data_IF_964002183570
#
_entry.id   IF_964002183570
#
_cell.length_a   1.000
_cell.length_b   1.000
_cell.length_c   1.000
_cell.angle_alpha   90.00
_cell.angle_beta   90.00
_cell.angle_gamma   90.00
#
_symmetry.space_group_name_H-M   'P 1'
#
loop_
_entity.id
_entity.type
_entity.pdbx_description
1 polymer ?
#
# COMPACT_ATOMS: atom_id res chain seq x y z
N UNK A 1 12.94 47.71 -5.88
CA UNK A 1 11.46 46.85 -6.01
C UNK A 1 11.54 45.76 -5.89
N UNK A 2 12.38 45.20 -7.18
CA UNK A 2 12.44 44.21 -7.49
C UNK A 2 11.98 42.82 -6.92
N UNK A 3 12.63 42.25 -5.75
CA UNK A 3 12.93 41.59 -4.70
C UNK A 3 11.58 41.07 -4.72
N UNK A 4 10.56 41.69 -3.67
CA UNK A 4 8.95 41.57 -4.02
C UNK A 4 8.26 40.54 -4.86
N UNK A 5 9.07 40.75 -6.17
CA UNK A 5 8.17 39.73 -7.39
C UNK A 5 9.17 38.26 -7.21
N UNK A 6 10.46 37.77 -7.14
CA UNK A 6 11.31 37.25 -7.04
C UNK A 6 11.05 36.43 -5.88
N UNK A 7 10.28 36.83 -4.28
CA UNK A 7 10.23 36.09 -3.35
C UNK A 7 8.93 35.23 -3.64
N UNK A 8 7.96 35.87 -4.46
CA UNK A 8 6.84 35.04 -4.74
C UNK A 8 6.86 34.36 -5.92
N UNK A 9 8.05 34.54 -6.46
CA UNK A 9 8.10 33.62 -7.72
C UNK A 9 8.86 32.30 -6.71
N UNK A 10 10.05 32.48 -6.53
CA UNK A 10 10.28 31.81 -5.86
C UNK A 10 9.26 30.75 -4.32
N UNK A 11 8.23 31.38 -3.56
CA UNK A 11 7.24 31.01 -3.30
C UNK A 11 6.44 30.00 -4.73
N UNK A 12 5.95 30.58 -5.50
CA UNK A 12 5.77 29.47 -6.67
C UNK A 12 6.87 28.47 -7.20
N UNK A 13 7.56 28.30 -6.59
CA UNK A 13 8.81 27.74 -7.43
C UNK A 13 8.67 26.45 -6.19
N UNK A 14 8.33 26.73 -5.05
CA UNK A 14 8.25 25.82 -3.81
C UNK A 14 7.51 24.50 -3.64
N UNK A 15 7.48 23.83 -4.54
CA UNK A 15 6.94 22.61 -4.75
C UNK A 15 8.58 21.66 -4.86
N UNK A 16 10.10 22.49 -5.27
CA UNK A 16 10.48 21.44 -5.36
C UNK A 16 10.98 20.60 -3.81
N UNK A 17 10.85 21.32 -3.41
CA UNK A 17 11.12 19.92 -2.09
C UNK A 17 9.69 18.81 -1.97
N UNK A 18 9.79 18.02 -2.85
CA UNK A 18 8.65 16.83 -2.79
C UNK A 18 9.74 15.78 -1.93
N UNK A 19 9.00 16.04 -0.37
CA UNK A 19 9.43 14.73 0.41
C UNK A 19 9.54 13.23 -0.35
N UNK A 20 10.50 12.66 -0.15
CA UNK A 20 10.59 11.43 -0.63
C UNK A 20 9.36 10.61 -0.47
N UNK A 21 8.68 9.73 -1.65
CA UNK A 21 7.23 9.90 -1.76
C UNK A 21 7.30 8.37 -1.00
N UNK A 22 6.21 8.43 0.41
CA UNK A 22 6.14 7.85 1.08
C UNK A 22 5.85 6.30 0.16
N UNK A 23 6.46 4.76 0.82
CA UNK A 23 6.29 3.41 0.00
C UNK A 23 5.23 3.60 -0.92
N UNK A 24 4.21 3.63 -0.42
CA UNK A 24 2.97 3.25 -1.26
C UNK A 24 2.56 4.36 -2.53
N UNK A 25 2.58 5.18 -2.55
CA UNK A 25 3.06 6.03 -3.51
C UNK A 25 4.06 5.81 -4.21
N UNK A 26 5.64 5.66 -3.99
CA UNK A 26 6.54 5.84 -4.72
C UNK A 26 6.26 3.98 -5.45
N UNK A 27 5.88 3.07 -4.75
CA UNK A 27 5.32 2.12 -5.68
C UNK A 27 3.99 1.99 -6.87
N UNK A 28 3.05 3.26 -6.23
CA UNK A 28 2.33 3.88 -7.67
C UNK A 28 3.02 4.76 -8.57
N UNK A 29 3.99 5.50 -8.16
CA UNK A 29 4.71 6.15 -9.31
C UNK A 29 5.57 4.97 -10.06
N UNK A 30 6.11 4.27 -9.50
CA UNK A 30 6.96 3.06 -10.39
C UNK A 30 6.22 2.14 -11.07
N UNK A 31 4.71 1.90 -10.78
CA UNK A 31 3.98 1.18 -11.43
C UNK A 31 3.36 2.13 -13.31
N UNK A 32 3.29 3.52 -12.99
CA UNK A 32 2.76 4.08 -13.67
C UNK A 32 4.20 4.52 -14.78
N UNK A 33 5.02 4.54 -14.44
CA UNK A 33 6.39 4.30 -14.96
C UNK A 33 6.58 3.45 -15.84
N UNK A 34 6.28 2.10 -14.99
CA UNK A 34 6.38 0.75 -15.88
C UNK A 34 5.40 0.70 -17.23
N UNK A 35 4.14 1.08 -17.14
CA UNK A 35 3.01 1.40 -17.90
C UNK A 35 3.28 2.16 -18.81
N UNK A 36 3.69 3.70 -18.93
CA UNK A 36 4.52 4.53 -19.41
C UNK A 36 5.52 3.86 -20.39
N UNK A 37 6.25 2.97 -19.83
CA UNK A 37 7.45 2.55 -21.16
C UNK A 37 6.86 1.52 -21.49
N UNK A 38 5.94 0.97 -21.58
CA UNK A 38 5.18 0.08 -22.32
C UNK A 38 4.16 0.26 -23.32
N UNK A 39 3.79 1.74 -23.02
CA UNK A 39 3.27 2.25 -23.62
C UNK A 39 3.67 3.12 -25.09
N UNK A 40 4.82 3.23 -24.40
CA UNK A 40 5.85 4.30 -25.46
C UNK A 40 6.25 3.70 -26.31
N UNK A 41 6.66 2.16 -26.19
CA UNK A 41 7.25 1.34 -27.32
C UNK A 41 6.13 1.23 -28.77
N UNK A 42 4.91 1.96 -28.43
CA UNK A 42 4.09 1.82 -29.67
C UNK A 42 3.90 2.95 -30.49
N UNK A 43 5.25 3.79 -30.01
CA UNK A 43 5.09 5.41 -30.65
C UNK A 43 6.87 5.72 -31.17
N UNK A 44 7.82 4.96 -30.31
CA UNK A 44 9.17 5.23 -30.35
C UNK A 44 9.61 4.83 -32.11
N UNK A 45 10.23 5.31 -32.25
CA UNK A 45 11.62 5.05 -33.80
C UNK A 45 12.49 3.95 -33.03
N UNK A 46 12.09 3.63 -34.87
CA UNK A 46 13.20 2.78 -34.87
C UNK A 46 14.63 2.32 -34.21
N UNK A 47 15.53 3.97 -34.47
CA UNK A 47 16.45 4.25 -33.88
C UNK A 47 16.82 3.88 -31.97
N UNK A 48 15.64 4.17 -31.39
CA UNK A 48 15.50 4.33 -29.84
C UNK A 48 14.83 3.01 -29.05
N UNK A 49 14.76 2.15 -30.30
CA UNK A 49 14.52 0.60 -29.74
C UNK A 49 15.21 0.28 -28.67
N UNK A 50 16.36 0.70 -28.69
CA UNK A 50 16.93 -0.50 -27.59
C UNK A 50 16.89 0.70 -26.22
N UNK A 51 16.64 1.56 -26.44
CA UNK A 51 16.12 2.81 -25.13
C UNK A 51 14.89 2.47 -24.89
N UNK A 52 14.23 1.88 -25.64
CA UNK A 52 12.80 1.46 -25.09
C UNK A 52 12.90 0.48 -24.38
N UNK A 53 13.73 -0.69 -24.78
CA UNK A 53 13.80 -2.20 -24.01
C UNK A 53 14.47 -1.81 -22.65
N UNK A 54 15.46 -0.89 -22.71
CA UNK A 54 16.15 -0.47 -21.29
C UNK A 54 15.66 0.22 -20.70
N UNK A 55 14.37 1.09 -20.89
CA UNK A 55 13.98 1.39 -20.22
C UNK A 55 12.47 0.85 -19.85
N UNK A 56 12.25 0.11 -20.54
CA UNK A 56 11.06 -0.90 -19.60
C UNK A 56 11.76 -1.82 -18.76
N UNK A 57 13.05 -2.08 -18.98
CA UNK A 57 13.59 -3.42 -17.75
C UNK A 57 14.00 -2.29 -16.80
N UNK A 58 14.63 -1.04 -16.88
CA UNK A 58 14.99 -0.06 -15.44
C UNK A 58 13.56 -0.12 -14.80
N UNK A 59 12.47 0.11 -15.49
CA UNK A 59 10.88 0.76 -14.81
C UNK A 59 10.00 -0.72 -14.19
N UNK A 60 10.01 -1.68 -14.11
CA UNK A 60 9.87 -2.79 -14.40
C UNK A 60 10.58 -3.43 -12.84
N UNK A 61 11.90 -3.84 -12.87
CA UNK A 61 13.23 -3.20 -11.69
C UNK A 61 12.59 -3.11 -10.71
N UNK A 62 12.82 -1.62 -10.85
CA UNK A 62 12.27 -0.22 -10.15
C UNK A 62 10.87 -0.76 -8.99
N UNK A 63 9.90 -1.11 -9.89
CA UNK A 63 8.73 -1.73 -9.29
C UNK A 63 8.69 -2.54 -8.52
N UNK A 64 9.32 -3.46 -8.97
CA UNK A 64 9.55 -5.20 -8.24
C UNK A 64 10.17 -5.00 -6.79
N UNK A 65 11.33 -4.32 -7.04
CA UNK A 65 12.12 -3.84 -6.12
C UNK A 65 11.38 -3.18 -4.88
N UNK A 66 10.07 -2.21 -5.12
CA UNK A 66 9.89 -1.00 -4.08
C UNK A 66 8.44 -2.34 -3.82
N UNK A 67 7.73 -2.82 -4.40
CA UNK A 67 6.73 -4.30 -4.02
C UNK A 67 7.19 -5.16 -3.10
N UNK A 68 8.84 -5.49 -3.51
CA UNK A 68 9.35 -6.27 -2.26
C UNK A 68 9.88 -5.41 -0.68
N UNK A 69 10.61 -4.42 -0.81
CA UNK A 69 10.39 -3.70 0.09
C UNK A 69 8.99 -3.36 0.93
N UNK A 70 8.11 -2.92 0.47
CA UNK A 70 6.43 -3.26 1.15
C UNK A 70 5.93 -4.17 1.90
N UNK A 71 6.48 -5.89 1.22
CA UNK A 71 6.14 -7.08 1.21
C UNK A 71 7.19 -6.69 2.80
N UNK A 72 7.94 -6.52 2.92
CA UNK A 72 9.00 -6.57 4.07
C UNK A 72 8.94 -5.73 5.26
N UNK A 73 8.27 -4.79 4.83
CA UNK A 73 7.57 -3.79 5.90
C UNK A 73 6.44 -3.96 6.37
N UNK A 74 5.40 -4.78 5.80
CA UNK A 74 4.38 -5.45 6.24
C UNK A 74 3.37 -4.54 5.82
N UNK A 75 3.19 -3.37 4.72
CA UNK A 75 2.51 -2.79 4.14
C UNK A 75 1.58 -2.91 3.12
N UNK A 76 0.30 -3.78 3.65
CA UNK A 76 -0.89 -3.69 2.94
C UNK A 76 -1.57 -2.01 2.54
N UNK A 77 -2.32 -3.30 1.07
CA UNK A 77 -2.75 -1.73 0.58
C UNK A 77 -4.25 -1.72 0.75
N UNK A 78 -4.78 -2.28 1.60
CA UNK A 78 -5.60 -1.68 2.91
C UNK A 78 -5.56 -1.96 3.96
N UNK A 79 -5.89 -1.44 5.04
CA UNK A 79 -5.86 -1.32 6.27
C UNK A 79 -6.41 -2.58 6.52
N UNK A 80 -6.35 -3.54 7.45
CA UNK A 80 -6.62 -5.17 7.78
C UNK A 80 -8.15 -4.59 8.77
N UNK A 81 -9.05 -4.62 8.11
CA UNK A 81 -10.94 -4.56 9.02
C UNK A 81 -10.59 -5.56 10.04
N UNK A 82 -9.19 -6.03 10.36
CA UNK A 82 -9.69 -7.00 11.65
C UNK A 82 -9.71 -6.30 12.68
N UNK A 83 -11.29 -6.38 13.16
CA UNK A 83 -12.42 -6.02 14.07
C UNK A 83 -11.83 -7.09 15.17
N UNK A 84 -10.81 -6.98 15.95
CA UNK A 84 -10.74 -8.06 16.89
C UNK A 84 -11.99 -8.09 17.42
N UNK A 85 -12.79 -9.08 17.65
CA UNK A 85 -13.86 -9.45 18.02
C UNK A 85 -13.63 -10.20 18.94
N UNK A 86 -12.95 -9.84 19.93
CA UNK A 86 -12.59 -10.00 21.60
C UNK A 86 -13.96 -9.94 22.54
N UNK A 87 -14.66 -10.02 22.51
CA UNK A 87 -16.47 -10.34 22.77
C UNK A 87 -16.08 -11.37 23.56
N UNK A 88 -16.53 -10.22 25.30
CA UNK A 88 -15.76 -11.01 26.82
C UNK A 88 -17.02 -11.63 26.96
N UNK A 89 -16.71 -12.98 26.67
CA UNK A 89 -17.73 -13.80 27.00
C UNK A 89 -17.63 -14.43 28.77
N UNK A 90 -17.54 -13.31 29.54
CA UNK A 90 -18.15 -13.50 31.01
C UNK A 90 -19.05 -14.55 30.98
N UNK A 91 -18.88 -15.71 31.74
CA UNK A 91 -20.53 -16.71 31.71
C UNK A 91 -19.76 -18.05 31.89
N UNK A 92 -17.87 -18.97 32.06
CA UNK A 92 -17.94 -20.03 32.11
C UNK A 92 -17.37 -19.46 34.34
N UNK A 93 -18.82 -19.67 34.77
CA UNK A 93 -18.55 -19.88 36.43
C UNK A 93 -18.65 -21.64 37.02
N UNK A 94 -17.88 -22.33 36.64
CA UNK A 94 -17.40 -23.87 36.84
C UNK A 94 -17.21 -23.87 38.64
N UNK A 95 -17.56 -24.77 39.59
CA UNK A 95 -18.67 -25.72 39.22
C UNK A 95 -19.13 -25.83 40.69
N UNK A 96 -20.29 -26.38 41.20
CA UNK A 96 -21.08 -26.22 42.33
C UNK A 96 -22.65 -26.67 42.30
N UNK A 97 -22.32 -28.25 42.93
CA UNK A 97 -22.80 -28.99 43.54
C UNK A 97 -24.85 -28.77 44.10
N UNK A 98 -25.21 -30.38 43.94
CA UNK A 98 -26.44 -29.93 45.05
C UNK A 98 -28.10 -29.96 44.24
N UNK A 99 -28.70 -31.47 44.10
CA UNK A 99 -29.54 -31.86 44.53
C UNK A 99 -31.42 -31.79 43.96
N UNK A 100 -31.61 -33.39 43.84
CA UNK A 100 -33.47 -33.69 43.67
C UNK A 100 -34.48 -33.14 43.19
N UNK A 101 -34.45 -34.84 42.08
CA UNK A 101 -35.85 -35.17 42.44
C UNK A 101 -36.51 -34.77 40.86
N UNK A 102 -37.25 -35.30 40.09
CA UNK A 102 -37.94 -36.83 40.18
C UNK A 102 -38.25 -37.52 38.05
N UNK A 103 -37.65 -38.75 38.64
CA UNK A 103 -38.58 -39.59 38.23
C UNK A 103 -39.93 -39.12 37.61
N UNK A 104 -40.50 -39.86 36.62
CA UNK A 104 -40.43 -41.06 35.45
C UNK A 104 -41.07 -40.60 34.07
N UNK A 105 -41.01 -41.36 32.99
CA UNK A 105 -41.34 -42.96 33.01
C UNK A 105 -41.23 -43.19 31.28
N UNK A 106 -40.59 -44.45 30.85
CA UNK A 106 -41.64 -45.28 29.77
C UNK A 106 -42.43 -44.37 28.85
N UNK A 107 -41.80 -44.61 27.21
CA UNK A 107 -41.53 -46.05 26.66
C UNK A 107 -40.28 -46.07 26.11
#
# INVERSE_FOLDING_TARGET
MYKKYLDRFLLWLTPLKKEPPGLPEAVNEAKRAWKQALHDLNFVDSSLIDYAVHHINATERRYMALIDQAKREGVTAWPGHFEDNDNPVAGETKPGESSHHKQVANF
#
